data_IF_522516602286
#
_entry.id   IF_522516602286
#
_cell.length_a   1.000
_cell.length_b   1.000
_cell.length_c   1.000
_cell.angle_alpha   90.00
_cell.angle_beta   90.00
_cell.angle_gamma   90.00
#
_symmetry.space_group_name_H-M   'P 1'
#
loop_
_entity.id
_entity.type
_entity.pdbx_description
1 polymer ?
#
# COMPACT_ATOMS: atom_id res chain seq x y z
N UNK A 1 -20.55 -1.06 18.60
CA UNK A 1 -19.26 -0.75 16.71
C UNK A 1 -18.26 0.25 17.04
N UNK A 2 -17.21 -0.28 17.13
CA UNK A 2 -16.60 1.00 17.70
C UNK A 2 -16.47 2.27 16.65
N UNK A 3 -15.74 3.29 16.60
CA UNK A 3 -15.73 4.61 15.76
C UNK A 3 -15.13 4.27 14.09
N UNK A 4 -13.97 3.33 13.98
CA UNK A 4 -12.92 3.24 13.20
C UNK A 4 -14.40 2.16 12.16
N UNK A 5 -14.99 1.16 13.07
CA UNK A 5 -15.66 0.13 12.61
C UNK A 5 -17.12 0.88 11.53
N UNK A 6 -17.45 2.36 12.03
CA UNK A 6 -18.39 3.10 11.20
C UNK A 6 -17.92 3.63 10.28
N UNK A 7 -17.30 4.21 10.46
CA UNK A 7 -16.46 5.12 9.35
C UNK A 7 -15.90 4.03 8.19
N UNK A 8 -15.37 3.06 8.41
CA UNK A 8 -15.31 2.56 7.43
C UNK A 8 -16.33 1.72 6.67
N UNK A 9 -17.40 1.28 7.52
CA UNK A 9 -18.46 0.96 6.89
C UNK A 9 -19.56 2.16 5.92
N UNK A 10 -19.49 3.00 6.48
CA UNK A 10 -20.34 4.11 5.59
C UNK A 10 -19.47 4.47 4.69
N UNK A 11 -18.16 4.16 4.46
CA UNK A 11 -17.57 4.43 3.25
C UNK A 11 -17.75 3.52 2.44
N UNK A 12 -17.91 2.01 2.68
CA UNK A 12 -17.78 0.75 2.20
C UNK A 12 -19.29 1.19 1.05
N UNK A 13 -20.40 1.54 2.04
CA UNK A 13 -22.06 1.82 1.18
C UNK A 13 -21.84 2.97 0.29
N UNK A 14 -21.01 3.88 0.59
CA UNK A 14 -20.74 5.22 -0.56
C UNK A 14 -20.27 4.87 -1.54
N UNK A 15 -19.42 4.06 -1.38
CA UNK A 15 -18.53 3.55 -2.45
C UNK A 15 -19.22 2.19 -3.67
N UNK A 16 -20.40 1.33 -2.41
CA UNK A 16 -21.04 0.24 -3.23
C UNK A 16 -22.58 0.49 -2.42
N UNK A 17 -23.41 1.05 -2.89
CA UNK A 17 -24.46 1.79 -2.26
C UNK A 17 -25.34 0.28 -2.27
N UNK A 18 -25.24 -0.68 -3.10
CA UNK A 18 -26.13 -2.07 -3.22
C UNK A 18 -25.60 -2.95 -1.87
N UNK A 19 -24.87 -2.79 -1.36
CA UNK A 19 -24.16 -3.91 -0.28
C UNK A 19 -24.91 -4.62 0.41
N UNK A 20 -25.07 -5.47 0.84
CA UNK A 20 -26.01 -6.14 2.49
C UNK A 20 -25.68 -5.13 3.33
N UNK A 21 -27.05 -4.69 3.85
CA UNK A 21 -26.48 -3.64 4.77
C UNK A 21 -26.86 -4.74 6.27
N UNK A 22 -26.76 -5.68 6.40
CA UNK A 22 -26.36 -6.01 7.40
C UNK A 22 -24.85 -6.26 7.57
N UNK A 23 -23.82 -6.40 6.55
CA UNK A 23 -22.49 -6.39 6.31
C UNK A 23 -21.71 -5.72 7.51
N UNK A 24 -21.13 -6.41 8.26
CA UNK A 24 -20.19 -5.79 9.54
C UNK A 24 -18.54 -5.89 9.05
N UNK A 25 -17.84 -5.16 9.72
CA UNK A 25 -16.62 -4.75 9.37
C UNK A 25 -15.75 -4.77 10.16
N UNK A 26 -15.50 -6.21 11.05
CA UNK A 26 -14.53 -6.21 12.23
C UNK A 26 -13.44 -5.82 12.15
N UNK A 27 -13.38 -4.83 12.76
CA UNK A 27 -11.51 -4.27 12.35
C UNK A 27 -10.45 -4.72 13.58
N UNK A 28 -8.86 -5.01 13.33
CA UNK A 28 -8.00 -5.10 13.83
C UNK A 28 -6.75 -3.92 13.53
N UNK A 29 -6.47 -2.71 14.93
CA UNK A 29 -5.82 -2.44 14.85
C UNK A 29 -4.49 -2.60 14.49
N UNK A 30 -3.89 -2.15 13.42
CA UNK A 30 -2.44 -2.74 13.56
C UNK A 30 -1.40 -1.16 13.16
N UNK A 31 -1.82 0.04 13.76
CA UNK A 31 -1.00 1.41 13.98
C UNK A 31 0.03 0.84 14.98
N UNK A 32 0.84 1.46 14.00
CA UNK A 32 2.42 1.42 15.03
C UNK A 32 2.82 3.06 15.21
N UNK A 33 3.47 2.82 16.50
CA UNK A 33 3.99 3.88 17.52
C UNK A 33 4.65 5.19 16.41
N UNK A 34 5.07 4.46 15.17
CA UNK A 34 5.64 5.36 14.13
C UNK A 34 4.67 6.32 13.29
N UNK A 35 3.59 5.59 13.03
CA UNK A 35 2.67 6.12 12.44
C UNK A 35 1.59 7.29 12.87
N UNK A 36 1.57 6.81 14.13
CA UNK A 36 0.38 7.50 14.76
C UNK A 36 1.46 8.95 14.98
N UNK A 37 2.62 8.51 15.20
CA UNK A 37 3.29 10.22 15.78
C UNK A 37 3.64 10.56 14.60
N UNK A 38 3.70 10.58 13.61
CA UNK A 38 4.37 10.97 12.02
C UNK A 38 2.81 11.47 11.30
N UNK A 39 2.32 10.80 11.31
CA UNK A 39 0.65 10.77 10.28
C UNK A 39 -0.59 11.14 10.66
N UNK A 40 -0.47 10.86 12.18
CA UNK A 40 -1.75 11.00 12.99
C UNK A 40 -2.85 10.29 12.04
N UNK A 41 -2.59 8.93 11.69
CA UNK A 41 -3.32 7.73 11.19
C UNK A 41 -3.35 6.91 12.21
N UNK A 42 -4.71 5.99 11.96
CA UNK A 42 -4.80 4.86 12.20
C UNK A 42 -4.95 4.00 11.32
N UNK A 43 -4.53 2.80 11.58
CA UNK A 43 -4.42 1.69 9.85
C UNK A 43 -5.01 0.26 10.46
N UNK A 44 -6.29 -0.03 9.86
CA UNK A 44 -7.01 -0.86 10.81
C UNK A 44 -6.91 -2.18 9.33
N UNK A 45 -6.85 -3.18 9.82
CA UNK A 45 -6.72 -4.50 9.18
C UNK A 45 -8.56 -5.22 9.01
N UNK A 46 -9.27 -5.78 8.16
CA UNK A 46 -10.60 -6.15 8.17
C UNK A 46 -10.04 -7.83 9.05
N UNK A 47 -10.84 -8.20 9.84
CA UNK A 47 -11.24 -9.86 10.10
C UNK A 47 -12.00 -10.65 9.45
N UNK A 48 -11.55 -11.44 10.20
CA UNK A 48 -12.25 -12.57 9.30
C UNK A 48 -11.69 -13.31 7.40
N UNK A 49 -10.45 -12.99 7.58
CA UNK A 49 -9.49 -13.66 6.71
C UNK A 49 -8.94 -12.81 4.93
N UNK A 50 -9.88 -12.02 5.43
CA UNK A 50 -9.64 -10.97 4.51
C UNK A 50 -8.97 -9.98 3.99
N UNK A 51 -8.20 -9.75 3.17
CA UNK A 51 -6.68 -8.69 3.02
C UNK A 51 -6.94 -7.08 3.17
N UNK A 52 -7.74 -6.96 3.23
CA UNK A 52 -8.25 -5.14 3.21
C UNK A 52 -7.90 -4.64 4.93
N UNK A 53 -7.29 -3.76 4.24
CA UNK A 53 -6.32 -2.36 5.03
C UNK A 53 -7.29 -1.01 4.73
N UNK A 54 -7.20 -0.38 5.47
CA UNK A 54 -7.98 0.95 5.57
C UNK A 54 -6.85 1.73 6.63
N UNK A 55 -6.52 3.42 6.03
CA UNK A 55 -6.17 4.34 6.75
C UNK A 55 -7.53 5.36 7.35
N UNK A 56 -7.14 5.68 8.63
CA UNK A 56 -8.28 6.83 9.02
C UNK A 56 -7.30 7.73 9.69
N UNK A 57 -7.63 8.90 8.58
CA UNK A 57 -6.96 10.06 9.18
C UNK A 57 -8.06 11.39 9.66
N UNK A 58 -8.28 12.08 10.20
CA UNK A 58 -9.07 13.23 10.74
C UNK A 58 -10.49 12.63 10.91
N UNK A 59 -10.62 11.64 11.03
CA UNK A 59 -12.23 10.90 11.15
C UNK A 59 -12.65 10.79 9.42
N UNK A 60 -11.49 10.43 8.16
CA UNK A 60 -11.80 10.17 7.18
C UNK A 60 -11.25 8.86 6.87
N UNK A 61 -11.89 7.92 6.74
CA UNK A 61 -11.81 6.36 6.02
C UNK A 61 -11.18 6.52 4.87
N UNK A 62 -10.37 5.91 4.25
CA UNK A 62 -9.48 5.38 2.91
C UNK A 62 -9.53 4.07 3.17
N UNK A 63 -9.62 3.46 1.66
CA UNK A 63 -8.78 1.84 1.16
C UNK A 63 -7.47 2.17 1.20
N UNK A 64 -6.45 1.09 1.59
CA UNK A 64 -5.21 0.97 1.13
C UNK A 64 -4.98 -0.54 0.28
N UNK A 65 -4.84 0.22 -1.26
CA UNK A 65 -4.49 -1.05 -2.25
C UNK A 65 -5.58 -1.79 -2.41
N UNK A 66 -6.04 -2.42 -3.48
CA UNK A 66 -6.82 -3.45 -4.05
C UNK A 66 -6.19 -4.31 -3.30
N UNK A 67 -7.08 -5.90 -2.24
CA UNK A 67 -6.58 -6.88 -2.47
C UNK A 67 -7.30 -8.51 -2.59
N UNK A 68 -8.45 -7.84 -3.48
CA UNK A 68 -9.35 -9.01 -4.24
C UNK A 68 -8.28 -10.09 -4.92
N UNK A 69 -8.07 -11.37 -4.31
CA UNK A 69 -7.58 -12.71 -4.63
C UNK A 69 -5.97 -12.48 -4.94
N UNK A 70 -5.33 -11.89 -3.85
CA UNK A 70 -4.25 -11.94 -3.41
C UNK A 70 -4.06 -11.35 -1.90
N UNK A 71 -3.12 -10.85 -1.68
CA UNK A 71 -2.60 -10.60 -0.18
C UNK A 71 -2.78 -9.15 0.29
N UNK A 72 -3.29 -8.47 -0.35
CA UNK A 72 -3.60 -6.95 -0.07
C UNK A 72 -2.55 -6.37 0.38
N UNK A 73 -2.17 -5.33 1.43
CA UNK A 73 -1.22 -4.63 1.38
C UNK A 73 -0.29 -5.71 2.20
N UNK A 74 1.17 -5.91 1.82
CA UNK A 74 2.12 -6.52 2.32
C UNK A 74 3.12 -5.83 2.97
N UNK A 75 3.26 -5.00 2.90
CA UNK A 75 4.67 -3.81 3.14
C UNK A 75 4.56 -2.83 3.07
N UNK A 76 4.62 -1.91 4.74
CA UNK A 76 4.39 -0.80 4.59
C UNK A 76 5.23 0.49 5.76
N UNK A 77 5.61 0.90 5.23
CA UNK A 77 6.93 2.25 6.20
C UNK A 77 6.17 3.67 6.27
N UNK A 78 6.72 4.16 6.95
CA UNK A 78 6.17 5.62 7.17
C UNK A 78 7.57 6.40 6.59
N UNK A 79 7.20 7.04 5.70
CA UNK A 79 8.33 8.17 4.72
C UNK A 79 8.26 9.69 4.42
N UNK A 80 9.38 10.28 4.30
CA UNK A 80 9.54 11.50 3.51
C UNK A 80 10.32 11.47 2.27
N UNK A 81 9.40 10.96 0.97
CA UNK A 81 9.99 10.40 0.33
C UNK A 81 10.44 11.86 -0.88
N UNK A 82 9.52 13.26 -0.66
CA UNK A 82 10.05 14.12 -1.15
C UNK A 82 11.07 15.38 -0.42
N UNK A 83 10.54 14.70 0.54
CA UNK A 83 11.90 15.81 1.91
C UNK A 83 10.72 16.48 1.87
N UNK A 84 9.94 17.42 1.85
CA UNK A 84 8.57 18.01 2.19
C UNK A 84 8.61 18.41 3.40
N UNK A 85 8.58 17.67 4.67
CA UNK A 85 8.36 17.78 6.11
C UNK A 85 6.78 16.91 6.55
N UNK A 86 6.31 16.64 5.46
CA UNK A 86 4.86 16.49 5.97
C UNK A 86 5.06 14.15 5.37
N UNK A 87 5.26 13.32 6.16
CA UNK A 87 5.69 12.67 5.98
C UNK A 87 4.28 11.72 5.20
N UNK A 88 4.53 10.73 4.56
CA UNK A 88 3.53 9.70 3.87
C UNK A 88 3.47 8.30 3.93
N UNK A 89 2.50 7.39 4.06
CA UNK A 89 2.55 6.00 4.77
C UNK A 89 2.77 5.30 2.85
N UNK A 90 4.02 4.77 2.98
CA UNK A 90 4.53 4.06 1.64
C UNK A 90 4.20 2.45 1.69
N UNK A 91 3.59 2.14 0.65
CA UNK A 91 3.26 0.46 0.76
C UNK A 91 2.94 -0.17 -0.32
N UNK A 92 3.40 -1.49 -0.07
CA UNK A 92 3.38 -2.30 -1.76
C UNK A 92 2.13 -3.49 -1.24
N UNK A 93 1.48 -3.56 -2.06
CA UNK A 93 0.10 -4.62 -2.23
C UNK A 93 0.10 -5.47 -3.20
N UNK A 94 -0.86 -6.44 -3.30
CA UNK A 94 -0.93 -7.38 -4.33
C UNK A 94 -2.19 -8.00 -4.34
N UNK A 95 -2.79 -8.03 -5.40
CA UNK A 95 -4.44 -8.85 -6.05
C UNK A 95 -4.17 -9.60 -7.29
N UNK A 96 -5.64 -10.26 -7.07
CA UNK A 96 -5.84 -10.84 -8.43
C UNK A 96 -6.09 -12.26 -8.65
N UNK A 97 -7.23 -12.83 -8.98
CA UNK A 97 -7.93 -14.08 -8.78
C UNK A 97 -7.19 -14.85 -10.23
N UNK A 98 -6.25 -14.48 -10.43
CA UNK A 98 -5.59 -15.35 -11.80
C UNK A 98 -4.36 -15.15 -12.41
N UNK A 99 -4.80 -13.76 -12.26
CA UNK A 99 -3.63 -13.13 -12.65
C UNK A 99 -2.51 -12.02 -11.47
N UNK A 100 -1.73 -12.54 -11.01
CA UNK A 100 -1.42 -12.02 -9.67
C UNK A 100 -0.44 -10.80 -9.70
N UNK A 101 -1.15 -9.40 -9.72
CA UNK A 101 -0.47 -8.15 -9.59
C UNK A 101 0.29 -7.60 -8.54
N UNK A 102 1.06 -7.00 -8.24
CA UNK A 102 1.90 -6.27 -7.22
C UNK A 102 2.03 -4.82 -7.60
N UNK A 103 1.81 -3.80 -6.99
CA UNK A 103 1.99 -2.27 -6.63
C UNK A 103 2.45 -1.97 -5.70
N UNK A 104 3.02 -0.49 -5.63
CA UNK A 104 3.31 0.42 -4.60
C UNK A 104 2.21 1.61 -4.96
N UNK A 105 2.28 2.13 -3.73
CA UNK A 105 1.47 3.62 -3.61
C UNK A 105 1.99 3.92 -2.07
N UNK A 106 1.97 5.33 -2.12
CA UNK A 106 1.83 6.29 -0.82
C UNK A 106 0.60 6.85 -0.53
N UNK A 107 0.17 6.57 0.01
CA UNK A 107 -1.41 7.13 1.20
C UNK A 107 -0.54 8.38 1.48
N UNK A 108 -1.22 9.82 1.20
CA UNK A 108 -0.99 11.03 2.06
C UNK A 108 -2.08 11.75 2.79
N UNK A 109 -1.43 11.88 3.87
CA UNK A 109 -2.30 12.20 5.00
C UNK A 109 -3.32 13.38 4.96
N UNK A 110 -2.10 14.07 4.56
CA UNK A 110 -2.15 15.30 4.76
C UNK A 110 -2.71 16.45 3.11
N UNK A 111 -3.34 15.51 2.40
CA UNK A 111 -4.04 15.75 1.59
C UNK A 111 -5.24 16.19 2.18
N UNK A 112 -6.37 16.86 1.82
CA UNK A 112 -7.71 17.04 1.91
C UNK A 112 -9.03 16.83 0.55
N UNK A 113 -9.39 15.58 0.43
CA UNK A 113 -9.16 14.77 1.44
C UNK A 113 -8.14 13.74 0.88
N UNK A 114 -7.44 13.32 2.07
CA UNK A 114 -6.73 12.22 2.27
C UNK A 114 -6.38 11.14 0.82
N UNK A 115 -5.63 10.79 0.08
CA UNK A 115 -5.54 9.98 -1.39
C UNK A 115 -3.95 9.24 -1.55
N UNK A 116 -4.62 8.50 -2.10
CA UNK A 116 -3.03 7.69 -2.30
C UNK A 116 -3.02 7.82 -3.91
N UNK A 117 -1.20 7.49 -4.29
CA UNK A 117 -0.82 7.87 -4.81
C UNK A 117 -0.18 6.43 -5.51
N UNK A 118 -0.64 5.97 -6.52
CA UNK A 118 -0.02 4.37 -7.37
C UNK A 118 1.38 4.74 -7.96
N UNK A 119 2.28 4.30 -8.01
CA UNK A 119 3.39 4.34 -8.83
C UNK A 119 2.52 3.35 -10.26
N UNK A 120 3.13 4.36 -11.28
CA UNK A 120 2.93 3.50 -12.77
C UNK A 120 3.32 2.49 -13.12
N UNK A 121 3.70 1.12 -12.29
CA UNK A 121 4.47 0.09 -12.42
C UNK A 121 3.90 -1.08 -11.63
N UNK A 122 3.45 -2.10 -12.43
CA UNK A 122 3.04 -3.31 -12.16
C UNK A 122 3.86 -4.30 -11.98
N UNK A 123 4.25 -5.40 -11.09
CA UNK A 123 4.93 -6.61 -11.16
C UNK A 123 4.20 -8.01 -11.39
N UNK A 124 4.37 -8.74 -12.20
CA UNK A 124 3.16 -10.02 -12.45
C UNK A 124 3.78 -11.47 -12.03
N UNK A 125 2.87 -12.16 -11.29
CA UNK A 125 3.81 -13.45 -10.57
C UNK A 125 4.63 -13.63 -9.67
N UNK A 126 4.79 -12.19 -9.12
CA UNK A 126 5.16 -11.96 -7.42
C UNK A 126 4.85 -10.64 -6.98
N UNK A 127 5.56 -10.44 -5.65
CA UNK A 127 5.55 -9.29 -5.45
C UNK A 127 6.10 -8.09 -4.91
N UNK A 128 6.34 -7.11 -5.15
CA UNK A 128 7.07 -5.78 -4.42
C UNK A 128 7.21 -5.96 -3.23
N UNK A 129 8.38 -5.98 -2.46
CA UNK A 129 8.98 -5.74 -1.42
C UNK A 129 9.46 -3.97 -0.91
N UNK A 130 9.35 -3.91 0.42
CA UNK A 130 10.14 -2.50 0.45
C UNK A 130 10.94 -2.56 1.76
N UNK A 131 12.26 -2.02 1.22
CA UNK A 131 13.38 -1.75 2.20
C UNK A 131 13.43 -0.36 2.56
N UNK A 132 12.50 -0.25 3.15
CA UNK A 132 13.16 1.37 4.19
C UNK A 132 14.46 1.47 4.86
N UNK A 133 15.33 2.28 4.21
CA UNK A 133 16.76 2.32 4.93
C UNK A 133 16.82 3.96 5.76
N UNK A 134 16.24 4.59 5.03
CA UNK A 134 15.69 6.16 5.39
C UNK A 134 14.33 6.59 4.65
N UNK A 135 13.83 8.09 5.31
CA UNK A 135 12.81 8.30 4.45
C UNK A 135 12.99 8.79 3.45
N UNK A 136 14.26 9.43 2.83
CA UNK A 136 14.24 9.52 1.42
C UNK A 136 15.09 8.06 0.43
N UNK A 137 15.04 6.96 1.47
CA UNK A 137 15.91 5.58 0.92
C UNK A 137 15.14 4.90 1.23
N UNK A 138 14.04 4.48 -0.04
CA UNK A 138 13.63 3.12 -0.09
C UNK A 138 13.87 2.51 -0.98
N UNK A 139 14.53 1.28 -1.05
CA UNK A 139 14.74 0.03 -2.19
C UNK A 139 13.59 -0.32 -2.45
N UNK A 140 13.63 -1.11 -3.49
CA UNK A 140 12.06 -1.98 -4.22
C UNK A 140 12.74 -3.07 -4.23
N UNK A 141 12.15 -4.30 -3.81
CA UNK A 141 13.06 -5.41 -3.87
C UNK A 141 11.65 -6.09 -4.95
N UNK A 142 12.20 -6.98 -5.21
CA UNK A 142 10.99 -8.57 -5.51
C UNK A 142 11.38 -10.09 -4.85
N UNK A 143 10.53 -10.39 -4.65
CA UNK A 143 9.95 -11.52 -4.26
C UNK A 143 8.75 -12.62 -3.83
N UNK A 144 8.47 -13.40 -3.08
CA UNK A 144 7.25 -14.20 -2.89
C UNK A 144 7.17 -14.59 -1.26
N UNK A 145 6.01 -15.13 -1.20
CA UNK A 145 5.17 -15.33 -0.25
C UNK A 145 5.92 -16.77 0.13
N UNK A 146 6.65 -16.81 1.87
CA UNK A 146 6.95 -18.68 1.91
C UNK A 146 6.08 -19.23 2.57
N UNK A 147 5.30 -19.97 2.25
CA UNK A 147 4.72 -20.67 2.99
C UNK A 147 4.96 -21.52 4.20
N UNK A 148 5.72 -22.01 4.13
CA UNK A 148 6.07 -22.62 5.13
C UNK A 148 6.21 -21.92 6.43
N UNK A 149 6.91 -20.57 6.23
CA UNK A 149 7.58 -19.94 7.14
C UNK A 149 6.66 -18.83 7.25
N UNK A 150 5.24 -18.73 6.23
CA UNK A 150 4.43 -17.63 6.55
C UNK A 150 4.49 -16.17 6.85
N UNK A 151 5.85 -15.86 5.80
CA UNK A 151 6.63 -14.67 5.57
C UNK A 151 6.95 -14.16 3.92
N UNK A 152 6.90 -13.32 3.88
CA UNK A 152 7.54 -13.00 2.74
C UNK A 152 8.82 -12.94 2.54
N UNK A 153 10.04 -13.38 1.20
CA UNK A 153 11.32 -13.50 1.28
C UNK A 153 11.70 -12.68 -0.31
N UNK A 154 12.15 -11.40 0.37
CA UNK A 154 12.80 -10.60 -0.64
C UNK A 154 14.15 -11.27 -0.86
N UNK A 155 14.12 -11.10 -2.07
CA UNK A 155 15.22 -11.97 -3.21
C UNK A 155 16.13 -11.18 -3.81
N UNK A 156 15.50 -9.85 -4.69
CA UNK A 156 16.47 -9.32 -5.86
C UNK A 156 16.35 -7.67 -5.53
N UNK A 157 16.70 -7.31 -5.35
CA UNK A 157 16.63 -5.68 -5.48
C UNK A 157 16.70 -4.91 -7.09
N UNK A 158 15.61 -4.12 -7.11
CA UNK A 158 15.11 -3.95 -9.06
C UNK A 158 15.15 -2.36 -9.43
N UNK A 159 15.15 -1.32 -7.78
CA UNK A 159 15.20 -0.18 -7.97
C UNK A 159 15.01 0.81 -7.26
N UNK A 160 14.91 1.99 -7.02
CA UNK A 160 14.37 2.72 -5.82
C UNK A 160 13.24 3.68 -5.67
N UNK A 161 12.12 4.05 -4.92
CA UNK A 161 11.25 4.28 -4.57
C UNK A 161 11.69 6.10 -4.94
N UNK A 162 10.80 7.31 -5.43
CA UNK A 162 10.91 8.42 -5.52
C UNK A 162 9.37 9.33 -5.78
N UNK A 163 9.15 9.94 -5.43
CA UNK A 163 7.69 10.74 -5.09
C UNK A 163 8.48 12.48 -5.42
N UNK A 164 7.94 12.60 -6.70
CA UNK A 164 8.52 13.71 -7.76
C UNK A 164 7.05 14.44 -7.68
N UNK A 165 7.57 15.62 -7.79
CA UNK A 165 6.62 16.42 -8.57
C UNK A 165 7.02 16.79 -10.18
N UNK A 166 5.80 16.55 -10.66
CA UNK A 166 6.10 16.69 -12.35
C UNK A 166 4.51 17.49 -12.70
N UNK A 167 4.93 18.28 -13.63
CA UNK A 167 4.00 19.71 -13.87
C UNK A 167 2.55 19.83 -13.13
N UNK A 168 3.29 20.35 -11.65
CA UNK A 168 2.84 20.46 -10.80
C UNK A 168 1.71 19.31 -10.23
N UNK A 169 1.81 18.38 -10.40
CA UNK A 169 1.33 16.91 -9.74
C UNK A 169 2.56 15.84 -8.92
N UNK A 170 2.18 15.57 -7.93
CA UNK A 170 3.04 14.52 -7.41
C UNK A 170 2.65 13.45 -8.18
N UNK A 171 3.77 12.49 -8.60
CA UNK A 171 4.44 11.17 -9.07
C UNK A 171 4.82 10.36 -8.02
N UNK A 172 4.26 8.90 -8.44
CA UNK A 172 5.12 8.02 -7.08
C UNK A 172 6.00 7.19 -8.41
N UNK A 173 7.29 6.93 -8.40
CA UNK A 173 7.91 6.61 -9.25
C UNK A 173 9.14 5.58 -9.00
N UNK A 174 9.50 4.76 -9.69
CA UNK A 174 10.36 3.45 -9.22
C UNK A 174 11.64 4.07 -10.60
N UNK A 175 12.71 4.06 -10.09
CA UNK A 175 14.27 4.53 -11.14
C UNK A 175 14.87 2.91 -11.11
N UNK A 176 14.43 1.67 -11.77
CA UNK A 176 14.62 0.60 -12.01
C UNK A 176 15.99 0.77 -12.06
N UNK A 177 16.50 -0.59 -11.85
CA UNK A 177 18.76 -0.91 -11.39
C UNK A 177 18.49 -0.98 -13.39
N UNK A 178 19.73 -0.28 -13.62
CA UNK A 178 20.07 -0.57 -15.32
C UNK A 178 20.25 -2.79 -15.56
N UNK A 179 20.39 -2.93 -14.86
CA UNK A 179 21.27 -4.40 -14.96
C UNK A 179 20.33 -5.84 -14.68
N UNK A 180 19.07 -4.89 -14.56
CA UNK A 180 17.82 -6.43 -14.00
C UNK A 180 17.85 -7.66 -14.41
N UNK A 181 17.85 -9.19 -14.22
CA UNK A 181 17.60 -9.73 -14.38
C UNK A 181 16.41 -10.33 -15.53
N UNK A 182 17.02 -11.12 -16.60
CA UNK A 182 15.81 -10.86 -18.00
C UNK A 182 14.07 -11.36 -16.90
N UNK A 183 13.94 -12.43 -16.16
CA UNK A 183 13.39 -13.07 -15.93
C UNK A 183 12.19 -12.12 -15.12
N UNK A 184 13.14 -11.14 -14.42
CA UNK A 184 12.08 -10.04 -13.64
C UNK A 184 11.70 -9.08 -14.59
N UNK A 185 12.87 -8.53 -15.17
CA UNK A 185 12.64 -7.28 -16.23
C UNK A 185 11.15 -7.65 -17.24
N UNK A 186 11.16 -8.85 -17.52
CA UNK A 186 9.91 -9.44 -18.37
C UNK A 186 8.38 -9.63 -17.73
N UNK A 187 8.49 -9.52 -16.36
CA UNK A 187 7.56 -9.30 -15.50
C UNK A 187 7.12 -7.98 -14.59
N UNK A 188 7.77 -6.97 -15.45
CA UNK A 188 7.68 -5.74 -15.37
C UNK A 188 6.65 -5.06 -16.25
N UNK A 189 5.90 -4.46 -15.77
CA UNK A 189 4.99 -4.13 -16.98
C UNK A 189 4.34 -2.20 -16.42
N UNK A 190 4.66 -1.39 -17.26
CA UNK A 190 4.80 0.02 -16.88
C UNK A 190 3.40 0.25 -18.08
N UNK A 191 2.39 0.84 -17.89
CA UNK A 191 0.99 0.53 -18.18
C UNK A 191 1.23 1.93 -19.34
#
# INVERSE_FOLDING_TARGET
MAEAEVLVRDMMFDLNPDMNPSLQFPLEEITTDEIWRRLHTQVFRLQGGFPEMYAITNGQASILGASFGGYGVIHMHVTDLDADGNPELTYAYSWGSGLHRSHIAVYLPHQEPPTSIEAEIVYLHGDFILEKHNDQNVVVKVGYYECQEGKFIAEVPVGQLFLRSQDGQLKLVIELDDDLPAEIAEKIVIP
#
